data_IF_187124961779
#
_entry.id   IF_187124961779
#
_cell.length_a   1.000
_cell.length_b   1.000
_cell.length_c   1.000
_cell.angle_alpha   90.00
_cell.angle_beta   90.00
_cell.angle_gamma   90.00
#
_symmetry.space_group_name_H-M   'P 1'
#
loop_
_entity.id
_entity.type
_entity.pdbx_description
1 polymer ?
#
# COMPACT_ATOMS: atom_id res chain seq x y z
N UNK A 1 15.49 7.27 -34.10
CA UNK A 1 15.97 7.90 -33.16
C UNK A 1 15.37 9.53 -32.67
N UNK A 2 13.78 8.72 -31.82
CA UNK A 2 13.26 9.98 -31.68
C UNK A 2 11.45 9.94 -30.94
N UNK A 3 11.98 9.21 -30.15
CA UNK A 3 10.73 8.49 -29.02
C UNK A 3 11.10 8.40 -27.46
N UNK A 4 12.29 8.72 -26.98
CA UNK A 4 12.90 8.92 -26.08
C UNK A 4 12.84 9.93 -25.36
N UNK A 5 12.51 10.76 -26.17
CA UNK A 5 12.86 12.49 -25.54
C UNK A 5 11.23 13.35 -25.86
N UNK A 6 10.15 12.47 -26.24
CA UNK A 6 8.69 12.98 -26.24
C UNK A 6 8.51 12.04 -24.51
N UNK A 7 9.34 11.73 -24.08
CA UNK A 7 8.62 10.94 -22.11
C UNK A 7 9.11 11.87 -21.10
N UNK A 8 10.29 12.71 -21.64
CA UNK A 8 11.14 13.25 -20.22
C UNK A 8 10.36 14.59 -19.82
N UNK A 9 9.92 15.41 -21.84
CA UNK A 9 8.76 16.49 -21.91
C UNK A 9 7.59 16.23 -21.60
N UNK A 10 7.14 15.00 -20.99
CA UNK A 10 5.79 14.54 -21.33
C UNK A 10 5.39 14.41 -19.53
N UNK A 11 6.09 13.94 -18.84
CA UNK A 11 5.99 13.89 -17.43
C UNK A 11 5.93 15.32 -16.62
N UNK A 12 6.66 16.02 -17.58
CA UNK A 12 7.02 17.20 -16.80
C UNK A 12 5.77 17.99 -16.75
N UNK A 13 5.20 18.13 -18.05
CA UNK A 13 3.87 18.33 -18.25
C UNK A 13 2.74 18.24 -17.64
N UNK A 14 2.70 16.84 -17.39
CA UNK A 14 1.68 15.98 -16.97
C UNK A 14 1.66 16.37 -15.44
N UNK A 15 2.38 16.15 -14.90
CA UNK A 15 2.50 16.73 -12.93
C UNK A 15 2.29 18.30 -13.17
N UNK A 16 2.55 19.02 -14.12
CA UNK A 16 2.16 20.40 -14.11
C UNK A 16 0.99 20.64 -13.64
N UNK A 17 0.28 20.17 -14.54
CA UNK A 17 -1.12 19.82 -14.44
C UNK A 17 -2.20 19.31 -13.72
N UNK A 18 -1.39 18.70 -12.99
CA UNK A 18 -1.82 17.52 -11.81
C UNK A 18 -1.87 18.55 -10.70
N UNK A 19 -1.19 19.06 -10.24
CA UNK A 19 -0.55 19.97 -9.16
C UNK A 19 -1.21 21.50 -9.49
N UNK A 20 -1.59 21.76 -10.60
CA UNK A 20 -2.72 22.67 -10.39
C UNK A 20 -3.64 22.75 -10.41
N UNK A 21 -4.04 21.81 -10.46
CA UNK A 21 -5.74 21.36 -9.93
C UNK A 21 -5.91 20.72 -8.56
N UNK A 22 -4.63 20.12 -7.70
CA UNK A 22 -4.65 19.81 -6.41
C UNK A 22 -4.61 20.89 -5.89
N UNK A 23 -6.18 20.99 -4.78
CA UNK A 23 -5.87 22.62 -3.84
C UNK A 23 -5.09 22.43 -2.96
N UNK A 24 -4.76 23.20 -2.16
CA UNK A 24 -3.59 23.56 -0.99
C UNK A 24 -4.72 22.72 -0.07
N UNK A 25 -6.16 22.81 0.12
CA UNK A 25 -6.74 22.06 1.33
C UNK A 25 -6.69 20.40 1.10
N UNK A 26 -7.21 19.64 0.11
CA UNK A 26 -6.41 18.14 -0.25
C UNK A 26 -5.10 17.99 0.61
N UNK A 27 -4.19 18.49 -0.07
CA UNK A 27 -2.29 18.09 0.46
C UNK A 27 -2.68 18.64 1.97
N UNK A 28 -2.86 19.44 2.97
CA UNK A 28 -3.00 19.71 3.96
C UNK A 28 -3.31 18.85 4.77
N UNK A 29 -5.05 18.27 4.39
CA UNK A 29 -5.23 16.86 4.47
C UNK A 29 -4.50 15.75 4.90
N UNK A 30 -3.98 15.34 3.92
CA UNK A 30 -3.03 14.09 3.26
C UNK A 30 -2.08 14.49 4.51
N UNK A 31 -1.65 15.72 4.33
CA UNK A 31 -0.45 15.34 5.57
C UNK A 31 -0.33 15.16 7.28
N UNK A 32 -1.51 15.85 6.82
CA UNK A 32 -2.60 15.79 8.49
C UNK A 32 -2.93 14.12 8.65
N UNK A 33 -2.99 13.54 8.04
CA UNK A 33 -3.60 11.72 8.02
C UNK A 33 -2.25 11.16 8.48
N UNK A 34 -1.16 11.31 7.79
CA UNK A 34 0.13 10.76 7.91
C UNK A 34 0.71 11.23 9.20
N UNK A 35 0.38 12.34 9.92
CA UNK A 35 0.93 12.72 10.95
C UNK A 35 0.13 11.82 12.43
N UNK A 36 -1.21 11.65 12.36
CA UNK A 36 -2.33 11.15 13.05
C UNK A 36 -1.90 9.63 13.12
N UNK A 37 -1.93 9.20 11.78
CA UNK A 37 -1.04 7.77 11.81
C UNK A 37 0.26 7.25 12.44
N UNK A 38 1.24 8.22 12.26
CA UNK A 38 2.09 8.23 12.83
C UNK A 38 2.50 8.54 14.51
N UNK A 39 1.29 8.83 15.42
CA UNK A 39 1.84 9.15 15.95
C UNK A 39 1.23 8.19 16.74
N UNK A 40 -0.53 7.30 16.47
CA UNK A 40 -0.93 6.34 16.80
C UNK A 40 -0.36 4.94 16.89
N UNK A 41 0.69 4.90 15.57
CA UNK A 41 1.31 3.79 15.47
C UNK A 41 2.90 3.95 16.27
N UNK A 42 3.08 5.06 16.32
CA UNK A 42 4.52 5.20 17.60
C UNK A 42 4.02 5.07 18.95
N UNK A 43 2.73 5.36 19.57
CA UNK A 43 2.50 4.46 20.63
C UNK A 43 2.57 3.34 21.54
N UNK A 44 2.29 2.36 19.70
CA UNK A 44 2.30 1.30 20.18
C UNK A 44 3.79 0.43 19.95
N UNK A 45 4.14 1.44 19.38
CA UNK A 45 6.31 0.36 19.38
C UNK A 45 6.77 0.29 20.91
N UNK A 46 5.90 1.01 21.72
CA UNK A 46 7.07 0.94 22.88
C UNK A 46 6.57 -0.32 23.74
N UNK A 47 4.92 -0.94 23.28
CA UNK A 47 4.14 -2.63 23.65
C UNK A 47 5.14 -3.63 23.21
N UNK A 48 6.00 -4.02 24.35
CA UNK A 48 6.81 -5.23 24.07
C UNK A 48 6.26 -6.20 22.71
N UNK A 49 6.74 -7.47 22.77
CA UNK A 49 6.61 -8.98 21.75
C UNK A 49 6.16 -8.12 20.50
N UNK A 50 5.03 -8.97 20.07
CA UNK A 50 4.42 -9.40 18.90
C UNK A 50 3.99 -7.64 18.60
N UNK A 51 3.26 -7.20 19.06
CA UNK A 51 2.40 -5.83 18.85
C UNK A 51 3.50 -4.57 18.68
N UNK A 52 4.82 -4.46 19.56
CA UNK A 52 5.93 -3.68 18.99
C UNK A 52 6.38 -3.65 18.24
N UNK A 53 6.56 -5.00 17.54
CA UNK A 53 7.35 -5.46 15.91
C UNK A 53 6.36 -4.77 14.84
N UNK A 54 4.92 -5.62 15.05
CA UNK A 54 4.05 -4.86 14.44
C UNK A 54 3.92 -3.25 13.93
N UNK A 55 4.38 -2.45 15.04
CA UNK A 55 3.62 -0.91 15.37
C UNK A 55 5.08 -0.67 14.78
N UNK A 56 6.65 -1.14 14.87
CA UNK A 56 7.69 -0.74 14.53
C UNK A 56 7.66 -1.31 12.87
N UNK A 57 6.86 -2.21 12.47
CA UNK A 57 6.61 -2.24 10.79
C UNK A 57 6.08 -1.03 10.52
N UNK A 58 4.55 -0.96 10.65
CA UNK A 58 3.70 0.29 10.63
C UNK A 58 4.31 1.57 10.17
N UNK A 59 5.24 1.98 11.54
CA UNK A 59 5.90 3.46 11.68
C UNK A 59 7.07 2.93 10.47
N UNK A 60 7.95 2.05 9.84
CA UNK A 60 8.46 1.78 8.47
C UNK A 60 7.72 2.30 6.94
N UNK A 61 6.70 1.75 7.15
CA UNK A 61 5.51 1.38 5.82
C UNK A 61 5.22 2.99 6.23
N UNK A 62 5.17 4.23 6.92
CA UNK A 62 4.30 5.61 6.94
C UNK A 62 5.55 6.37 6.40
N UNK A 63 6.61 5.83 7.00
CA UNK A 63 7.85 6.37 6.96
C UNK A 63 8.43 6.38 5.43
N UNK A 64 8.41 5.45 5.17
CA UNK A 64 8.70 5.11 3.59
C UNK A 64 7.85 5.69 2.52
N UNK A 65 6.10 5.54 2.45
CA UNK A 65 5.28 6.66 2.25
C UNK A 65 5.47 8.06 2.05
N UNK A 66 6.28 8.27 3.40
CA UNK A 66 6.43 9.98 3.68
C UNK A 66 8.15 10.37 3.00
N UNK A 67 8.39 9.39 2.36
CA UNK A 67 9.24 10.26 1.89
C UNK A 67 9.45 10.84 0.30
N UNK A 68 8.04 10.71 -0.20
CA UNK A 68 7.75 10.93 -1.18
C UNK A 68 7.16 12.60 -1.57
N UNK A 69 6.98 12.96 0.09
CA UNK A 69 6.57 14.33 0.46
C UNK A 69 8.47 15.10 0.22
N UNK A 70 9.15 14.72 0.61
CA UNK A 70 10.61 15.42 0.00
C UNK A 70 11.35 14.91 -1.06
N UNK A 71 10.53 14.05 -2.17
CA UNK A 71 11.01 13.71 -3.33
C UNK A 71 10.61 14.35 -4.48
N UNK A 72 10.74 13.87 -5.89
CA UNK A 72 10.06 14.85 -6.98
C UNK A 72 8.80 14.92 -6.62
N UNK A 73 7.93 14.44 -6.42
CA UNK A 73 6.46 14.43 -5.97
C UNK A 73 5.92 15.38 -5.28
N UNK A 74 7.32 16.33 -4.17
CA UNK A 74 6.77 17.73 -3.61
C UNK A 74 5.65 17.61 -2.11
N UNK A 75 5.61 18.17 -2.07
CA UNK A 75 4.68 18.29 -0.76
C UNK A 75 3.37 18.32 -1.16
N UNK A 76 2.92 18.48 -2.38
CA UNK A 76 1.26 18.65 -2.35
C UNK A 76 1.28 17.29 -3.22
N UNK A 77 1.39 16.45 -4.25
CA UNK A 77 1.51 14.78 -4.38
C UNK A 77 2.22 14.12 -3.74
N UNK A 78 2.67 13.92 -3.28
CA UNK A 78 3.97 13.26 -1.98
C UNK A 78 2.97 12.19 -1.60
N UNK A 79 2.05 13.22 -0.13
CA UNK A 79 1.62 12.55 0.56
C UNK A 79 0.19 11.40 0.03
N UNK A 80 -0.42 12.31 -0.96
CA UNK A 80 -1.62 11.34 -2.10
C UNK A 80 -1.19 10.29 -2.34
N UNK A 81 0.14 10.25 -3.05
CA UNK A 81 0.67 9.02 -3.39
C UNK A 81 0.71 8.33 -2.58
N UNK A 82 1.88 8.44 -1.41
CA UNK A 82 2.08 7.75 -0.27
C UNK A 82 0.75 7.30 0.37
N UNK A 83 -0.42 7.84 0.30
CA UNK A 83 -1.54 7.22 1.03
C UNK A 83 -1.96 5.90 0.10
N UNK A 84 -2.14 6.18 -1.46
CA UNK A 84 -2.75 5.27 -2.54
C UNK A 84 -2.15 4.34 -2.31
N UNK A 85 -0.19 4.59 -2.40
CA UNK A 85 0.70 3.54 -2.01
C UNK A 85 0.18 2.11 -1.16
N UNK A 86 0.13 2.42 0.41
CA UNK A 86 -0.33 2.27 0.98
C UNK A 86 -1.39 1.20 1.32
N UNK A 87 -2.64 2.02 0.55
CA UNK A 87 -3.88 1.80 0.74
C UNK A 87 -3.78 0.29 -1.09
N UNK A 88 -2.95 0.62 -1.78
CA UNK A 88 -2.66 -0.79 -2.76
C UNK A 88 -2.13 -1.61 -1.88
N UNK A 89 -0.72 -1.66 -1.40
CA UNK A 89 -0.45 -2.54 -0.43
C UNK A 89 -1.31 -3.43 0.07
N UNK A 90 -2.23 -2.95 0.92
CA UNK A 90 -3.18 -2.97 2.11
C UNK A 90 -4.13 -4.16 1.08
N UNK A 91 -4.72 -3.43 0.27
CA UNK A 91 -5.52 -4.50 -0.68
C UNK A 91 -5.04 -5.54 -1.47
N UNK A 92 -3.96 -5.63 -1.99
CA UNK A 92 -3.37 -7.12 -2.39
C UNK A 92 -2.75 -7.80 -0.99
N UNK A 93 -2.41 -7.31 -0.07
CA UNK A 93 -1.96 -8.32 1.05
C UNK A 93 -3.32 -8.81 1.98
N UNK A 94 -3.95 -8.04 1.81
CA UNK A 94 -5.32 -8.60 2.14
C UNK A 94 -6.09 -9.71 1.11
N UNK A 95 -6.28 -9.55 0.04
CA UNK A 95 -6.52 -10.51 -0.94
C UNK A 95 -5.71 -11.88 -1.07
N UNK A 96 -4.72 -12.00 -0.63
CA UNK A 96 -3.34 -12.88 -0.48
C UNK A 96 -3.55 -13.84 0.83
N UNK A 97 -4.25 -12.83 1.91
CA UNK A 97 -4.40 -13.10 3.27
C UNK A 97 -5.63 -13.99 2.92
N UNK A 98 -6.82 -13.83 2.66
CA UNK A 98 -7.74 -14.13 2.04
C UNK A 98 -7.60 -15.76 1.97
N UNK A 99 -6.85 -15.39 0.79
CA UNK A 99 -7.08 -16.41 0.09
C UNK A 99 -6.47 -17.70 0.41
N UNK A 100 -4.84 -17.48 1.02
CA UNK A 100 -4.44 -18.34 2.01
C UNK A 100 -5.11 -19.09 3.38
N UNK A 101 -6.08 -18.33 3.74
CA UNK A 101 -7.18 -18.37 4.87
C UNK A 101 -6.76 -18.10 6.25
N UNK A 102 -5.60 -16.97 6.02
CA UNK A 102 -5.06 -15.83 7.26
C UNK A 102 -5.90 -15.30 8.49
N UNK A 103 -6.55 -14.44 7.51
CA UNK A 103 -8.13 -13.60 7.47
C UNK A 103 -9.49 -14.20 6.91
N UNK A 104 -10.41 -13.68 7.02
CA UNK A 104 -11.54 -13.86 6.45
C UNK A 104 -12.05 -13.17 5.54
N UNK A 105 -12.62 -13.88 4.78
CA UNK A 105 -13.79 -12.56 3.06
C UNK A 105 -13.54 -11.14 3.61
N UNK A 106 -14.68 -11.15 4.64
CA UNK A 106 -15.41 -10.12 4.96
C UNK A 106 -14.17 -9.38 5.74
N UNK A 107 -13.24 -9.72 6.31
CA UNK A 107 -11.99 -8.76 6.93
C UNK A 107 -11.71 -7.62 5.99
N UNK A 108 -11.16 -6.69 6.35
CA UNK A 108 -10.35 -5.42 6.42
C UNK A 108 -9.44 -5.39 6.29
N UNK A 109 -8.37 -4.92 5.86
CA UNK A 109 -6.91 -5.06 6.51
C UNK A 109 -6.46 -3.77 7.60
N UNK A 110 -7.65 -2.75 7.30
CA UNK A 110 -7.39 -1.54 8.56
C UNK A 110 -8.47 -2.48 9.73
N UNK A 111 -9.54 -3.04 9.50
CA UNK A 111 -9.49 -3.85 10.83
C UNK A 111 -8.90 -4.79 11.34
N UNK A 112 -7.96 -5.39 10.61
CA UNK A 112 -6.87 -6.30 11.48
C UNK A 112 -6.07 -5.35 12.21
N UNK A 113 -5.47 -4.21 11.95
CA UNK A 113 -5.10 -3.28 12.47
C UNK A 113 -5.37 -3.04 13.50
N UNK A 114 -6.98 -2.24 13.56
CA UNK A 114 -7.38 -1.62 15.01
C UNK A 114 -7.80 -3.15 15.66
N UNK A 115 -7.90 -4.08 15.53
CA UNK A 115 -7.57 -5.26 16.35
C UNK A 115 -6.55 -4.89 17.50
N UNK A 116 -5.50 -5.34 16.62
CA UNK A 116 -4.30 -4.97 17.30
C UNK A 116 -3.95 -3.78 17.59
N UNK A 117 -4.51 -2.48 17.68
CA UNK A 117 -3.73 -1.56 18.53
C UNK A 117 -4.60 -1.99 19.76
N UNK A 118 -6.12 -2.45 19.96
CA UNK A 118 -7.03 -2.79 20.95
C UNK A 118 -6.40 -3.29 22.19
N UNK A 119 -5.85 -4.69 21.06
CA UNK A 119 -5.21 -5.88 22.03
C UNK A 119 -4.19 -4.88 22.70
N UNK A 120 -3.27 -4.33 22.16
CA UNK A 120 -2.14 -3.72 23.08
C UNK A 120 -2.84 -2.52 24.08
N UNK A 121 -4.03 -2.26 24.67
CA UNK A 121 -4.71 -1.61 25.76
C UNK A 121 -5.27 -2.69 26.68
N UNK A 122 -5.24 -3.56 26.72
CA UNK A 122 -5.80 -5.28 27.61
C UNK A 122 -4.71 -6.12 28.06
N UNK A 123 -3.75 -5.91 28.74
CA UNK A 123 -3.12 -6.80 29.29
C UNK A 123 -3.49 -8.20 29.95
N UNK A 124 -5.14 -7.79 30.07
CA UNK A 124 -6.04 -9.53 30.15
C UNK A 124 -5.80 -10.51 29.07
N UNK A 125 -5.24 -9.90 27.62
CA UNK A 125 -5.96 -10.71 26.80
C UNK A 125 -4.60 -11.45 26.20
N UNK A 126 -5.13 -12.61 25.87
CA UNK A 126 -3.84 -13.74 25.30
C UNK A 126 -2.75 -12.75 24.49
N UNK A 127 -1.79 -12.99 24.25
CA UNK A 127 -0.53 -12.67 23.13
C UNK A 127 -0.75 -13.43 22.23
N UNK A 128 -0.24 -12.61 20.93
CA UNK A 128 0.44 -13.67 20.22
C UNK A 128 0.80 -14.72 20.21
N UNK A 129 1.86 -14.89 20.85
CA UNK A 129 2.80 -16.05 21.64
C UNK A 129 1.37 -16.94 22.32
N UNK A 130 0.67 -16.84 22.33
CA UNK A 130 -0.15 -18.32 23.19
C UNK A 130 -0.87 -18.67 21.85
N UNK A 131 -0.55 -18.57 20.74
CA UNK A 131 -1.35 -19.38 19.77
C UNK A 131 -0.08 -19.71 18.71
N UNK A 132 -0.84 -20.89 18.18
CA UNK A 132 0.52 -21.42 17.04
C UNK A 132 0.48 -20.68 15.82
N UNK A 133 -0.80 -19.82 15.18
CA UNK A 133 -0.22 -18.88 13.90
C UNK A 133 -1.07 -18.15 14.27
N UNK A 134 -0.95 -16.43 13.18
CA UNK A 134 -1.50 -15.74 13.15
C UNK A 134 -2.97 -15.77 13.23
N UNK A 135 -3.35 -16.51 12.13
CA UNK A 135 -4.71 -17.04 11.86
C UNK A 135 -5.78 -17.28 13.04
N UNK A 136 -5.19 -18.14 14.14
CA UNK A 136 -5.44 -18.76 15.19
C UNK A 136 -5.80 -17.18 15.99
N UNK A 137 -4.79 -16.16 16.34
CA UNK A 137 -4.95 -14.96 16.93
C UNK A 137 -5.59 -13.88 16.38
N UNK A 138 -5.57 -14.21 14.86
CA UNK A 138 -6.65 -12.88 14.59
C UNK A 138 -8.37 -13.38 14.87
N UNK A 139 -8.44 -14.98 14.90
CA UNK A 139 -9.93 -15.51 15.25
C UNK A 139 -10.00 -15.31 16.31
N UNK A 140 -9.51 -15.46 17.39
CA UNK A 140 -9.38 -15.00 18.99
C UNK A 140 -9.57 -13.31 18.92
N UNK A 141 -8.64 -12.55 18.10
CA UNK A 141 -9.25 -10.79 18.51
C UNK A 141 -10.50 -10.87 18.04
N UNK A 142 -11.06 -11.33 17.40
CA UNK A 142 -12.15 -10.99 15.93
C UNK A 142 -13.18 -11.62 16.85
N UNK A 143 -13.39 -12.74 17.93
CA UNK A 143 -14.02 -12.88 19.13
C UNK A 143 -14.27 -11.64 20.15
N UNK A 144 -12.90 -11.48 20.38
CA UNK A 144 -12.96 -10.58 21.41
C UNK A 144 -13.72 -9.07 21.00
N UNK A 145 -13.23 -8.55 19.91
CA UNK A 145 -13.77 -7.35 18.83
C UNK A 145 -14.83 -7.70 17.20
N UNK A 146 -15.30 -8.21 17.89
CA UNK A 146 -16.15 -8.64 16.24
C UNK A 146 -16.57 -7.36 15.47
N UNK A 147 -17.04 -7.25 14.16
CA UNK A 147 -17.15 -6.70 13.11
C UNK A 147 -18.36 -5.71 13.59
N UNK A 148 -18.85 -5.61 14.25
CA UNK A 148 -20.18 -4.68 14.61
C UNK A 148 -19.78 -3.79 15.62
N UNK A 149 -19.02 -4.04 16.62
CA UNK A 149 -18.37 -3.89 17.61
C UNK A 149 -17.06 -2.40 17.24
N UNK A 150 -16.61 -2.10 16.13
CA UNK A 150 -15.85 -1.66 15.56
C UNK A 150 -15.94 -0.52 15.54
N UNK A 151 -15.64 0.85 16.34
CA UNK A 151 -16.18 2.25 16.41
C UNK A 151 -14.99 2.61 15.09
N UNK A 152 -15.79 3.02 14.38
CA UNK A 152 -16.00 3.34 12.85
C UNK A 152 -15.70 4.37 12.65
N UNK A 153 -16.10 5.71 13.68
CA UNK A 153 -15.61 6.71 13.34
C UNK A 153 -13.89 6.65 14.11
N UNK A 154 -13.63 6.14 14.69
CA UNK A 154 -11.98 6.04 15.58
C UNK A 154 -11.21 5.62 14.22
N UNK A 155 -12.00 4.40 13.60
CA UNK A 155 -11.43 3.36 12.43
C UNK A 155 -10.89 4.36 11.00
N UNK A 156 -11.81 5.87 11.15
CA UNK A 156 -11.67 6.49 9.74
C UNK A 156 -10.79 7.49 10.06
N UNK A 157 -10.47 8.15 11.50
CA UNK A 157 -9.86 9.13 11.85
C UNK A 157 -8.30 9.01 11.17
N UNK A 158 -8.23 7.35 11.87
CA UNK A 158 -6.85 6.65 11.83
C UNK A 158 -6.63 5.36 10.73
N UNK A 159 -7.24 5.47 9.85
CA UNK A 159 -7.08 4.36 8.70
C UNK A 159 -6.32 4.22 8.33
N UNK A 160 -5.43 5.43 7.86
CA UNK A 160 -4.02 5.22 7.51
C UNK A 160 -2.72 4.37 8.27
N UNK A 161 -3.04 4.79 9.64
CA UNK A 161 -2.40 3.77 10.54
C UNK A 161 -2.81 2.36 10.98
N UNK A 162 -4.21 2.16 10.48
CA UNK A 162 -4.30 0.97 10.85
C UNK A 162 -4.13 0.12 9.58
N UNK A 163 -4.66 0.61 8.68
CA UNK A 163 -4.11 -0.30 7.09
C UNK A 163 -2.45 -0.48 7.20
N UNK A 164 -1.47 0.06 8.02
CA UNK A 164 -0.06 0.35 8.06
C UNK A 164 -0.13 -1.35 9.06
N UNK A 165 -1.21 -0.91 10.21
CA UNK A 165 -0.86 -2.31 11.16
C UNK A 165 -1.68 -3.11 10.96
N UNK A 166 -2.56 -3.32 9.99
CA UNK A 166 -2.71 -4.23 9.06
C UNK A 166 -1.62 -5.08 8.43
N UNK A 167 -1.55 -4.27 7.42
CA UNK A 167 0.08 -4.78 6.42
C UNK A 167 0.71 -5.33 7.59
N UNK A 168 1.54 -4.56 8.44
CA UNK A 168 2.72 -4.71 8.97
C UNK A 168 2.60 -6.37 9.76
N UNK A 169 1.37 -6.96 10.08
CA UNK A 169 0.74 -7.71 11.01
C UNK A 169 0.58 -9.45 9.96
N UNK A 170 -0.05 -8.84 8.51
CA UNK A 170 -0.51 -9.88 7.77
C UNK A 170 1.42 -10.24 7.05
N UNK A 171 2.08 -9.22 6.87
CA UNK A 171 3.05 -9.56 6.36
C UNK A 171 3.84 -10.94 6.98
N UNK A 172 3.96 -11.24 8.26
CA UNK A 172 4.63 -12.10 9.02
C UNK A 172 3.99 -13.73 8.77
N UNK A 173 2.87 -13.57 8.69
CA UNK A 173 1.63 -14.66 8.59
C UNK A 173 1.60 -14.92 6.97
N UNK A 174 1.75 -14.07 6.44
CA UNK A 174 1.78 -14.06 4.66
C UNK A 174 3.57 -15.19 4.32
N UNK A 175 4.45 -14.26 4.45
CA UNK A 175 5.39 -14.87 4.88
C UNK A 175 6.04 -16.01 4.98
N UNK A 176 5.39 -16.33 6.37
CA UNK A 176 5.72 -17.46 7.04
C UNK A 176 4.45 -18.95 6.12
N UNK A 177 3.49 -18.58 5.53
CA UNK A 177 3.04 -19.57 4.58
C UNK A 177 3.64 -19.82 3.77
N UNK A 178 4.41 -18.60 3.05
CA UNK A 178 5.02 -19.01 1.50
C UNK A 178 6.58 -19.78 2.15
N UNK A 179 7.12 -19.51 3.08
CA UNK A 179 8.53 -19.60 3.75
C UNK A 179 9.40 -18.55 2.82
N UNK A 180 8.86 -17.58 2.90
CA UNK A 180 9.69 -16.22 2.30
C UNK A 180 9.43 -15.08 3.45
N UNK A 181 10.89 -14.45 3.82
CA UNK A 181 10.59 -13.02 4.27
C UNK A 181 10.35 -12.10 3.90
N UNK A 182 9.30 -10.94 3.89
CA UNK A 182 8.52 -10.01 3.26
C UNK A 182 8.94 -8.64 3.80
N UNK A 183 10.02 -8.29 3.00
CA UNK A 183 10.41 -7.20 3.22
C UNK A 183 9.92 -6.02 3.04
N UNK A 184 10.54 -4.72 4.17
CA UNK A 184 8.98 -3.53 3.99
C UNK A 184 9.16 -2.87 2.92
N UNK A 185 10.28 -3.08 2.07
CA UNK A 185 10.98 -2.30 0.66
C UNK A 185 10.20 -3.32 -0.27
N UNK A 186 10.56 -4.25 -0.03
CA UNK A 186 9.30 -5.42 -1.44
C UNK A 186 7.63 -5.04 -1.58
N UNK A 187 7.77 -4.72 -0.05
CA UNK A 187 6.05 -3.99 0.04
C UNK A 187 5.62 -3.05 -0.39
N UNK A 188 6.86 -2.09 -0.32
CA UNK A 188 6.78 -0.57 -1.40
C UNK A 188 6.90 -0.53 -2.77
N UNK A 189 7.64 -1.57 -3.10
CA UNK A 189 7.25 -1.87 -4.98
C UNK A 189 6.17 -2.61 -5.11
N UNK A 190 5.28 -3.57 -4.30
CA UNK A 190 4.04 -4.10 -4.59
C UNK A 190 3.36 -2.66 -4.61
N UNK A 191 3.10 -1.60 -4.03
CA UNK A 191 2.44 -0.45 -3.84
C UNK A 191 2.58 0.36 -5.06
N UNK A 192 3.67 0.90 -5.29
CA UNK A 192 4.17 1.53 -6.46
C UNK A 192 4.13 1.04 -7.90
N UNK A 193 4.26 -0.21 -7.89
CA UNK A 193 3.55 -1.22 -9.58
C UNK A 193 2.60 -1.61 -9.56
N UNK A 194 1.45 -1.25 -8.29
CA UNK A 194 -0.04 -1.14 -8.15
C UNK A 194 -0.52 -2.69 -7.83
N UNK A 195 0.93 -3.57 -7.92
CA UNK A 195 0.84 -5.30 -8.04
C UNK A 195 -1.02 -5.28 -7.72
N UNK A 196 -1.64 -6.59 -8.13
CA UNK A 196 -2.86 -7.18 -8.00
C UNK A 196 -2.66 -7.89 -7.03
N UNK A 197 -4.02 -8.34 -6.01
CA UNK A 197 -3.42 -9.90 -5.13
C UNK A 197 -2.93 -10.88 -5.55
N UNK A 198 -3.79 -11.33 -6.67
CA UNK A 198 -3.30 -12.44 -7.70
C UNK A 198 -2.14 -12.15 -8.37
N UNK A 199 -1.69 -11.13 -8.76
CA UNK A 199 -0.38 -11.36 -9.21
C UNK A 199 0.51 -11.44 -7.93
N UNK A 200 0.21 -10.36 -7.12
CA UNK A 200 1.23 -10.71 -5.89
C UNK A 200 1.65 -12.32 -5.49
N UNK A 201 -0.20 -12.99 -4.97
CA UNK A 201 0.09 -14.09 -4.95
C UNK A 201 1.32 -14.90 -6.24
N UNK A 202 1.17 -15.35 -7.23
CA UNK A 202 1.45 -15.63 -8.44
C UNK A 202 3.15 -14.84 -8.41
N UNK A 203 3.68 -14.11 -7.69
CA UNK A 203 4.68 -13.91 -7.64
C UNK A 203 5.24 -14.33 -6.69
N UNK A 204 4.86 -14.67 -5.34
CA UNK A 204 4.97 -15.31 -3.69
C UNK A 204 5.19 -16.71 -4.23
N UNK A 205 4.32 -17.36 -5.20
CA UNK A 205 4.72 -18.69 -5.61
C UNK A 205 5.62 -18.95 -6.42
N UNK A 206 6.03 -18.33 -6.87
CA UNK A 206 6.93 -18.21 -7.96
C UNK A 206 8.46 -18.60 -7.21
N UNK A 207 8.59 -17.44 -6.46
CA UNK A 207 9.62 -16.43 -6.02
C UNK A 207 10.29 -18.09 -4.71
N UNK A 208 8.83 -18.35 -4.30
CA UNK A 208 9.39 -19.54 -3.27
C UNK A 208 9.53 -20.84 -3.58
N UNK A 209 8.83 -21.56 -4.56
CA UNK A 209 9.48 -22.61 -5.86
C UNK A 209 10.88 -22.19 -6.26
N UNK A 210 10.98 -21.49 -6.96
CA UNK A 210 12.72 -21.07 -7.02
C UNK A 210 13.53 -20.97 -5.83
N UNK A 211 13.51 -21.12 -4.64
CA UNK A 211 14.20 -20.14 -3.06
C UNK A 211 14.71 -19.11 -3.27
N UNK A 212 13.77 -18.12 -3.96
CA UNK A 212 14.40 -17.05 -4.82
C UNK A 212 14.03 -16.10 -2.83
N UNK A 213 15.24 -15.21 -2.83
CA UNK A 213 14.58 -13.99 -1.86
C UNK A 213 13.85 -13.07 -2.23
N UNK A 214 13.02 -12.36 -1.74
CA UNK A 214 11.82 -11.41 -2.27
C UNK A 214 12.79 -10.05 -2.53
N UNK A 215 13.75 -9.91 -2.06
CA UNK A 215 14.78 -8.70 -2.54
C UNK A 215 15.43 -8.54 -4.06
N UNK A 216 14.95 -9.51 -4.59
CA UNK A 216 15.49 -10.10 -5.72
C UNK A 216 14.67 -9.34 -7.03
N UNK A 217 13.15 -9.06 -6.33
CA UNK A 217 12.33 -8.77 -6.83
C UNK A 217 12.84 -6.64 -7.29
N UNK A 218 12.79 -6.35 -6.03
CA UNK A 218 13.28 -5.32 -5.99
C UNK A 218 14.71 -4.89 -6.91
N UNK A 219 15.55 -5.37 -6.70
CA UNK A 219 17.10 -5.53 -7.29
C UNK A 219 16.80 -5.60 -8.75
N UNK A 220 15.92 -6.66 -9.05
CA UNK A 220 16.07 -6.52 -10.81
C UNK A 220 15.49 -4.80 -10.99
N UNK A 221 13.74 -5.17 -10.76
CA UNK A 221 13.33 -3.52 -10.78
C UNK A 221 14.30 -2.07 -10.92
N UNK A 222 15.46 -2.55 -9.82
CA UNK A 222 16.07 -0.78 -9.68
C UNK A 222 17.45 -1.44 -10.44
N UNK A 223 17.46 -2.55 -10.83
CA UNK A 223 18.56 -2.70 -12.38
C UNK A 223 19.68 -3.24 -11.50
N UNK A 224 19.73 -3.48 -10.34
CA UNK A 224 20.82 -4.00 -9.47
C UNK A 224 21.55 -5.45 -9.66
N UNK A 225 20.59 -5.77 -10.51
CA UNK A 225 21.04 -7.50 -11.08
C UNK A 225 21.36 -7.36 -12.62
N UNK A 226 22.32 -8.61 -12.95
CA UNK A 226 23.07 -8.61 -14.14
C UNK A 226 23.22 -9.61 -14.27
N UNK A 227 23.46 -10.26 -15.84
CA UNK A 227 23.77 -11.25 -16.21
C UNK A 227 22.85 -12.09 -16.42
N UNK A 228 23.21 -13.71 -15.98
CA UNK A 228 22.00 -14.48 -16.14
C UNK A 228 21.17 -14.18 -15.01
N UNK A 229 21.30 -13.72 -13.84
CA UNK A 229 20.33 -13.31 -12.51
C UNK A 229 19.26 -12.61 -12.64
N UNK A 230 19.70 -11.07 -13.52
CA UNK A 230 18.89 -10.75 -14.35
C UNK A 230 17.44 -11.68 -15.04
N UNK A 231 18.41 -12.37 -15.92
CA UNK A 231 17.50 -12.89 -16.88
C UNK A 231 16.63 -14.22 -16.43
N UNK A 232 17.07 -14.49 -15.65
CA UNK A 232 15.97 -15.77 -14.55
C UNK A 232 15.41 -15.09 -13.40
N UNK A 233 15.55 -13.78 -13.08
CA UNK A 233 14.46 -13.32 -12.25
C UNK A 233 13.48 -12.64 -13.11
N UNK A 234 13.89 -12.29 -14.41
CA UNK A 234 12.80 -11.44 -15.42
C UNK A 234 11.94 -12.44 -15.50
N UNK A 235 12.85 -13.86 -16.18
CA UNK A 235 11.63 -15.24 -16.60
C UNK A 235 10.82 -15.66 -15.59
N UNK A 236 10.66 -15.82 -14.23
CA UNK A 236 10.01 -16.17 -12.94
C UNK A 236 8.97 -14.94 -12.98
N UNK A 237 9.84 -13.90 -13.12
CA UNK A 237 8.11 -12.53 -13.11
C UNK A 237 7.22 -12.86 -14.08
N UNK A 238 7.81 -12.79 -15.21
CA UNK A 238 7.01 -12.95 -16.16
C UNK A 238 6.45 -14.71 -16.34
N UNK A 239 7.12 -15.51 -16.00
CA UNK A 239 6.13 -16.86 -15.61
C UNK A 239 5.11 -16.53 -14.42
N UNK A 240 5.11 -15.89 -13.30
CA UNK A 240 3.86 -15.50 -12.58
C UNK A 240 2.92 -14.55 -13.34
N UNK A 241 3.19 -13.59 -13.66
CA UNK A 241 2.25 -12.04 -14.49
C UNK A 241 1.38 -13.52 -15.61
N UNK A 242 2.51 -14.32 -16.57
CA UNK A 242 1.83 -15.10 -17.12
C UNK A 242 0.71 -16.34 -16.53
N UNK A 243 0.86 -17.18 -15.48
CA UNK A 243 -0.08 -17.42 -14.81
C UNK A 243 -1.70 -16.87 -14.53
N UNK A 244 -1.26 -15.13 -14.16
CA UNK A 244 -2.60 -14.37 -13.97
C UNK A 244 -3.15 -14.41 -15.39
N UNK A 245 -2.54 -13.64 -16.29
CA UNK A 245 -2.57 -13.22 -17.89
C UNK A 245 -2.63 -14.54 -18.54
N UNK A 246 -2.82 -15.63 -19.00
CA UNK A 246 -2.97 -16.81 -19.63
C UNK A 246 -3.00 -16.08 -21.13
N UNK A 247 -3.96 -15.18 -21.25
CA UNK A 247 -4.29 -15.21 -22.68
C UNK A 247 -3.04 -13.77 -23.07
N UNK A 248 -2.25 -12.95 -22.36
CA UNK A 248 -1.39 -12.22 -23.02
C UNK A 248 -0.53 -12.75 -23.43
N UNK A 249 0.00 -11.78 -24.49
CA UNK A 249 1.46 -12.55 -25.14
C UNK A 249 2.19 -11.83 -24.24
N UNK A 250 3.65 -12.48 -24.60
CA UNK A 250 4.91 -12.11 -23.79
C UNK A 250 5.71 -10.66 -23.74
N UNK A 251 5.32 -9.83 -25.26
CA UNK A 251 5.68 -8.39 -25.29
C UNK A 251 4.69 -8.37 -24.37
N UNK A 252 3.43 -7.85 -24.67
CA UNK A 252 2.78 -7.25 -23.06
C UNK A 252 2.97 -7.27 -21.92
N UNK A 253 3.34 -8.27 -21.70
CA UNK A 253 4.27 -8.32 -20.20
C UNK A 253 5.52 -8.17 -19.82
N UNK A 254 6.48 -8.47 -21.13
CA UNK A 254 7.27 -7.29 -20.84
C UNK A 254 6.94 -5.79 -20.97
N UNK A 255 6.17 -5.41 -21.69
CA UNK A 255 5.93 -4.06 -21.42
C UNK A 255 5.48 -4.07 -20.16
N UNK A 256 4.97 -4.49 -19.18
CA UNK A 256 4.18 -3.91 -17.93
C UNK A 256 5.61 -4.38 -16.79
N UNK A 257 5.89 -5.64 -17.07
CA UNK A 257 7.91 -5.41 -16.42
C UNK A 257 8.36 -4.35 -16.28
N UNK A 258 8.42 -3.55 -18.20
CA UNK A 258 9.42 -2.20 -17.92
C UNK A 258 8.37 -0.77 -17.30
N UNK A 259 7.24 -1.06 -17.03
CA UNK A 259 6.70 -0.21 -16.89
C UNK A 259 6.98 -0.06 -15.36
N UNK A 260 7.07 -1.41 -14.39
CA UNK A 260 7.25 -1.75 -13.14
C UNK A 260 8.57 -0.93 -12.73
N UNK A 261 9.77 -1.38 -13.88
CA UNK A 261 11.24 -0.63 -13.79
C UNK A 261 10.80 0.44 -13.58
N UNK A 262 10.48 1.18 -13.83
CA UNK A 262 10.10 2.61 -14.44
C UNK A 262 9.60 3.19 -13.20
N UNK A 263 8.38 3.51 -12.71
CA UNK A 263 7.85 3.52 -11.50
C UNK A 263 8.99 3.16 -9.97
N UNK A 264 9.36 2.03 -10.14
CA UNK A 264 10.78 1.76 -8.84
C UNK A 264 12.01 2.61 -8.87
N UNK A 265 12.02 2.90 -10.15
CA UNK A 265 12.92 3.97 -10.29
C UNK A 265 12.82 5.44 -10.20
N UNK A 266 12.24 5.74 -10.81
CA UNK A 266 11.11 7.23 -10.98
C UNK A 266 10.47 7.59 -10.39
N UNK A 267 10.30 8.12 -8.88
CA UNK A 267 9.05 8.41 -7.79
C UNK A 267 8.27 8.83 -8.72
N UNK A 268 8.48 10.18 -9.79
CA UNK A 268 7.68 11.20 -10.68
C UNK A 268 6.80 10.36 -11.84
N UNK A 269 7.10 8.61 -11.78
CA UNK A 269 6.26 7.96 -12.83
C UNK A 269 5.55 7.19 -12.08
N UNK A 270 5.03 7.09 -10.03
CA UNK A 270 4.39 7.06 -10.01
C UNK A 270 3.02 7.15 -10.14
N UNK A 271 2.90 9.08 -10.38
CA UNK A 271 1.88 9.56 -10.81
C UNK A 271 0.73 8.68 -12.08
N UNK A 272 1.53 8.04 -12.90
CA UNK A 272 0.90 7.76 -13.91
C UNK A 272 -0.31 6.56 -13.55
N UNK A 273 0.78 5.23 -12.82
CA UNK A 273 0.19 4.32 -12.37
C UNK A 273 -0.89 4.21 -11.49
N UNK A 274 -1.08 6.12 -11.01
CA UNK A 274 -2.26 6.42 -10.06
C UNK A 274 -3.36 7.33 -10.61
N UNK A 275 -2.73 7.73 -12.05
CA UNK A 275 -3.85 8.48 -12.60
C UNK A 275 -5.50 8.69 -12.49
N UNK A 276 -5.85 7.33 -12.73
CA UNK A 276 -7.46 7.64 -12.25
C UNK A 276 -7.91 7.81 -10.96
N UNK A 277 -6.81 7.39 -10.18
CA UNK A 277 -7.55 7.97 -8.25
C UNK A 277 -7.14 9.26 -8.64
N UNK A 278 -6.47 9.73 -8.88
CA UNK A 278 -6.33 11.28 -8.68
C UNK A 278 -7.08 11.88 -9.26
N UNK A 279 -7.84 11.68 -10.91
CA UNK A 279 -8.63 12.42 -11.59
C UNK A 279 -10.17 11.87 -10.78
N UNK A 280 -10.14 10.93 -10.14
CA UNK A 280 -11.32 11.25 -8.89
C UNK A 280 -11.32 11.81 -7.99
N UNK A 281 -9.74 12.08 -7.21
CA UNK A 281 -10.26 13.38 -6.00
C UNK A 281 -10.46 14.47 -6.48
N UNK A 282 -9.84 14.92 -7.68
CA UNK A 282 -9.74 16.12 -7.89
C UNK A 282 -11.36 16.32 -8.43
N UNK A 283 -11.86 15.54 -8.88
CA UNK A 283 -13.70 15.55 -8.92
C UNK A 283 -14.54 15.71 -7.98
N UNK A 284 -13.80 15.08 -7.16
CA UNK A 284 -14.76 15.20 -5.46
C UNK A 284 -14.79 15.91 -4.89
N UNK A 285 -13.30 17.14 -4.96
CA UNK A 285 -12.98 18.31 -4.29
C UNK A 285 -13.96 19.44 -5.32
N UNK A 286 -14.06 19.10 -6.59
CA UNK A 286 -14.46 20.45 -7.55
C UNK A 286 -16.36 20.10 -7.13
N UNK A 287 -16.53 19.18 -7.17
CA UNK A 287 -18.00 19.25 -6.56
C UNK A 287 -18.14 19.85 -5.24
N UNK A 288 -17.40 19.24 -4.39
CA UNK A 288 -18.18 20.06 -2.43
C UNK A 288 -17.41 21.24 -2.81
N UNK A 289 -16.35 21.83 -3.69
CA UNK A 289 -16.26 23.14 -3.74
C UNK A 289 -17.55 24.11 -4.22
N UNK A 290 -18.44 23.58 -5.53
CA UNK A 290 -19.51 24.21 -6.13
C UNK A 290 -20.59 24.04 -5.19
N UNK A 291 -20.48 22.90 -4.31
CA UNK A 291 -21.77 22.59 -3.10
C UNK A 291 -21.53 23.89 -1.93
N UNK A 292 -20.09 24.40 -1.72
CA UNK A 292 -20.29 25.34 -0.62
C UNK A 292 -19.92 26.71 -1.22
N UNK A 293 -20.46 26.72 -2.76
CA UNK A 293 -20.40 27.75 -3.29
C UNK A 293 -21.89 28.11 -3.37
N UNK A 294 -22.94 27.35 -3.33
CA UNK A 294 -23.78 27.50 -3.68
C UNK A 294 -24.67 28.44 -2.94
N UNK A 295 -25.25 29.85 -2.98
CA UNK A 295 -25.44 30.52 -2.20
C UNK A 295 -26.08 30.76 -1.05
N UNK A 296 -25.68 31.38 -0.40
CA UNK A 296 -26.58 32.14 0.74
C UNK A 296 -27.72 33.40 0.12
N UNK A 297 -27.99 32.69 -1.17
CA UNK A 297 -29.07 34.09 -1.51
C UNK A 297 -30.60 33.76 -1.46
N UNK A 298 -30.72 32.75 -0.16
CA UNK A 298 -32.58 32.84 0.63
C UNK A 298 -32.55 33.93 1.47
N UNK A 299 -31.23 34.68 2.21
CA UNK A 299 -31.45 35.69 2.84
C UNK A 299 -31.41 37.33 2.77
N UNK A 300 -31.66 37.62 1.41
CA UNK A 300 -31.48 39.06 1.22
C UNK A 300 -32.78 39.57 0.73
N UNK A 301 -33.99 38.94 1.15
CA UNK A 301 -35.49 39.46 0.79
C UNK A 301 -36.36 39.27 1.85
N UNK A 302 -35.85 40.19 2.85
CA UNK A 302 -36.83 40.60 3.77
C UNK A 302 -36.79 42.12 3.61
#
# INVERSE_FOLDING_TARGET
>A
MGWLSSFVGGIASGIGKIVSCVSSAVSVAANGVFKVASAAVSSLASVGGFIGNVAAGAGKILSMASSFLAGPLGPILGPIIGQLVIQAIGKAMAWVAKKIGLIKENDEVEEVGYRIEEAAKHEDWETREAFGSFAEYHDYLREKIPSSAIDRHKLEQNRLGYISLGISALKDGVGAKFGLDMPIDFLLEIGKCRLEGNELNALLVEFSAKGYDLSMFRRFLQGELSGDMRRTVEDSILTALKTVYPEKNTEDLRLQISSMRNVSRDDASIVENYKPELEELLKKDKSQQTEQDLPRLIDTQK
#
